data_IF_984369719235
#
_entry.id   IF_984369719235
#
_cell.length_a   1.000
_cell.length_b   1.000
_cell.length_c   1.000
_cell.angle_alpha   90.00
_cell.angle_beta   90.00
_cell.angle_gamma   90.00
#
_symmetry.space_group_name_H-M   'P 1'
#
loop_
_entity.id
_entity.type
_entity.pdbx_description
1 polymer ?
#
# COMPACT_ATOMS: atom_id res chain seq x y z
N UNK A 1 -6.98 -3.19 -45.26
CA UNK A 1 -6.85 -3.68 -44.35
C UNK A 1 -6.35 -3.25 -42.84
N UNK A 2 -7.45 -2.60 -42.25
CA UNK A 2 -7.07 -1.76 -41.23
C UNK A 2 -7.21 -2.46 -40.29
N UNK A 3 -6.00 -2.75 -39.23
CA UNK A 3 -5.89 -3.78 -37.67
C UNK A 3 -6.41 -2.94 -36.89
N UNK A 4 -7.43 -3.24 -36.22
CA UNK A 4 -7.60 -2.25 -34.97
C UNK A 4 -7.16 -2.94 -33.74
N UNK A 5 -6.33 -2.42 -33.20
CA UNK A 5 -5.42 -2.91 -32.26
C UNK A 5 -6.59 -2.11 -31.45
N UNK A 6 -7.10 -3.55 -30.20
CA UNK A 6 -7.86 -3.16 -29.34
C UNK A 6 -7.34 -3.51 -27.99
N UNK A 7 -6.57 -2.53 -27.28
CA UNK A 7 -5.88 -2.42 -26.04
C UNK A 7 -6.93 -2.49 -24.94
N UNK A 8 -7.10 -3.83 -24.06
CA UNK A 8 -7.84 -4.50 -23.36
C UNK A 8 -7.05 -3.64 -22.15
N UNK A 9 -6.86 -2.57 -21.72
CA UNK A 9 -6.98 -1.84 -20.17
C UNK A 9 -7.23 -2.75 -19.12
N UNK A 10 -6.90 -4.09 -18.64
CA UNK A 10 -7.09 -4.57 -17.59
C UNK A 10 -6.51 -3.47 -15.94
N UNK A 11 -7.47 -2.68 -16.15
CA UNK A 11 -7.94 -2.04 -14.42
C UNK A 11 -7.90 -3.43 -13.60
N UNK A 12 -7.04 -4.09 -13.01
CA UNK A 12 -7.32 -5.17 -11.78
C UNK A 12 -7.78 -3.76 -10.31
N UNK A 13 -9.17 -3.13 -10.53
CA UNK A 13 -9.55 -2.68 -9.65
C UNK A 13 -9.43 -4.00 -8.38
N UNK A 14 -8.95 -4.03 -7.87
CA UNK A 14 -9.51 -4.55 -6.20
C UNK A 14 -11.11 -4.64 -5.80
N UNK A 15 -12.04 -4.84 -6.64
CA UNK A 15 -13.49 -4.87 -6.68
C UNK A 15 -13.82 -5.91 -5.45
N UNK A 16 -13.14 -6.63 -4.95
CA UNK A 16 -12.96 -7.56 -3.88
C UNK A 16 -12.13 -7.72 -2.90
N UNK A 17 -10.99 -6.97 -2.76
CA UNK A 17 -10.17 -7.02 -1.94
C UNK A 17 -10.66 -6.15 -0.87
N UNK A 18 -11.33 -6.80 0.74
CA UNK A 18 -11.32 -5.86 1.73
C UNK A 18 -10.02 -6.08 2.29
N UNK A 19 -9.54 -4.83 2.30
CA UNK A 19 -8.02 -4.33 2.38
C UNK A 19 -8.45 -4.26 4.48
N UNK A 20 -7.57 -5.09 4.98
CA UNK A 20 -7.73 -6.01 6.13
C UNK A 20 -6.40 -4.98 6.87
N UNK A 21 -6.57 -3.29 7.31
CA UNK A 21 -5.66 -2.81 7.74
C UNK A 21 -5.39 -3.54 9.59
N UNK A 22 -4.50 -3.42 9.98
CA UNK A 22 -4.30 -3.92 11.11
C UNK A 22 -3.19 -2.55 11.79
N UNK A 23 -3.28 -2.56 12.76
CA UNK A 23 -2.81 -1.08 13.84
C UNK A 23 -1.08 -2.15 14.16
N UNK A 24 -0.47 -1.09 13.83
CA UNK A 24 1.34 -1.78 14.29
C UNK A 24 1.38 -1.33 16.13
N UNK A 25 2.74 -2.19 16.52
CA UNK A 25 2.41 -2.18 17.61
C UNK A 25 3.37 -1.21 18.50
N UNK A 26 3.39 -0.16 17.88
CA UNK A 26 4.27 1.02 17.99
C UNK A 26 3.58 2.17 17.39
N UNK A 27 1.86 2.15 17.51
CA UNK A 27 1.39 3.14 16.32
C UNK A 27 0.54 4.09 17.37
N UNK A 28 1.36 5.57 17.21
CA UNK A 28 0.35 6.87 17.68
C UNK A 28 -1.22 6.61 18.67
N UNK A 29 -1.82 6.82 19.03
CA UNK A 29 -3.64 7.30 19.62
C UNK A 29 -4.30 7.29 18.40
N UNK A 30 -5.25 6.10 17.85
CA UNK A 30 -6.38 6.13 17.29
C UNK A 30 -5.87 5.27 15.65
N UNK A 31 -5.37 4.56 15.46
CA UNK A 31 -5.92 4.33 14.07
C UNK A 31 -7.31 3.57 13.99
N UNK A 32 -8.23 4.16 13.39
CA UNK A 32 -9.60 4.03 13.53
C UNK A 32 -9.78 3.10 12.01
N UNK A 33 -10.03 1.82 11.79
CA UNK A 33 -10.01 1.14 10.70
C UNK A 33 -11.71 1.46 10.39
N UNK A 34 -12.30 1.78 9.20
CA UNK A 34 -13.72 1.56 8.45
C UNK A 34 -13.65 0.79 7.78
N UNK A 35 -14.09 -0.35 7.75
CA UNK A 35 -14.71 -1.66 7.57
C UNK A 35 -15.55 -1.10 7.04
N UNK A 36 -16.02 -1.53 5.49
CA UNK A 36 -16.98 -1.45 4.67
C UNK A 36 -17.30 -0.28 3.41
N UNK A 37 -16.15 -0.14 2.58
CA UNK A 37 -16.10 0.92 1.15
C UNK A 37 -16.80 0.41 0.21
N UNK A 38 -18.25 -0.15 0.40
CA UNK A 38 -19.30 -0.46 -0.72
C UNK A 38 -20.19 1.10 -1.17
N UNK A 39 -19.67 2.40 -0.42
CA UNK A 39 -20.09 3.47 -0.82
C UNK A 39 -19.14 4.64 -0.94
N UNK A 40 -17.91 4.44 -1.46
CA UNK A 40 -16.86 5.78 -1.63
C UNK A 40 -16.48 6.16 -0.34
N UNK A 41 -16.80 5.44 0.91
CA UNK A 41 -16.37 5.99 2.23
C UNK A 41 -14.26 5.67 2.25
N UNK A 42 -13.97 5.86 2.79
CA UNK A 42 -12.46 6.06 2.78
C UNK A 42 -12.33 4.33 3.63
N UNK A 43 -11.52 3.64 3.21
CA UNK A 43 -10.72 2.36 3.51
C UNK A 43 -10.70 2.37 5.20
N UNK A 44 -9.59 3.40 5.61
CA UNK A 44 -8.90 3.89 7.14
C UNK A 44 -8.83 4.90 6.80
N UNK A 45 -9.25 5.33 8.05
CA UNK A 45 -8.40 6.63 8.82
C UNK A 45 -7.46 6.84 10.25
N UNK A 46 -5.96 7.16 9.61
CA UNK A 46 -5.39 7.18 10.60
C UNK A 46 -5.30 8.38 11.27
N UNK A 47 -5.09 8.73 12.25
CA UNK A 47 -5.13 9.50 13.19
C UNK A 47 -4.07 9.82 14.59
N UNK A 48 -3.61 11.00 14.99
CA UNK A 48 -2.76 10.93 16.11
C UNK A 48 -1.62 11.73 15.67
N UNK A 49 -0.66 11.65 16.94
CA UNK A 49 0.33 12.66 17.01
C UNK A 49 1.71 12.08 17.71
N UNK A 50 2.31 12.02 17.17
CA UNK A 50 3.89 11.58 17.25
C UNK A 50 4.81 12.38 17.55
N UNK A 51 5.67 12.08 18.73
CA UNK A 51 6.88 13.27 19.36
C UNK A 51 8.09 12.23 18.88
N UNK A 52 8.04 11.41 18.03
CA UNK A 52 9.24 10.14 17.65
C UNK A 52 9.05 10.44 15.89
N UNK A 53 10.08 10.09 15.69
CA UNK A 53 10.51 9.22 13.86
C UNK A 53 9.76 8.00 14.01
N UNK A 54 9.17 7.11 13.14
CA UNK A 54 9.28 5.73 12.62
C UNK A 54 7.99 4.92 13.51
N UNK A 55 7.22 4.78 13.17
CA UNK A 55 6.60 3.81 13.68
C UNK A 55 5.53 3.25 12.43
N UNK A 56 5.57 1.79 12.41
CA UNK A 56 4.24 1.66 11.58
C UNK A 56 3.18 1.91 11.60
N UNK A 57 2.24 2.47 11.78
CA UNK A 57 0.95 3.14 11.81
C UNK A 57 0.07 2.09 11.49
N UNK A 58 -0.32 2.12 10.73
CA UNK A 58 -0.79 0.87 9.61
C UNK A 58 -0.34 -0.08 8.42
N UNK A 59 -0.62 -1.12 8.61
CA UNK A 59 -0.64 -2.24 7.73
C UNK A 59 -1.68 -2.88 6.98
N UNK A 60 -1.76 -3.86 5.78
CA UNK A 60 -2.32 -4.73 5.08
C UNK A 60 -1.83 -5.06 4.34
N UNK A 61 -2.18 -6.75 4.04
CA UNK A 61 -1.54 -7.25 3.06
C UNK A 61 -2.34 -7.97 1.94
N UNK A 62 -2.30 -8.32 0.94
CA UNK A 62 -2.76 -9.05 -0.34
C UNK A 62 -2.49 -10.62 -0.48
N UNK A 63 -3.45 -11.72 -1.05
CA UNK A 63 -3.11 -12.42 -1.42
C UNK A 63 -3.53 -12.80 -2.47
N UNK A 64 -3.26 -13.85 -3.48
CA UNK A 64 -3.50 -13.92 -5.08
C UNK A 64 -3.51 -13.32 -5.85
N UNK A 65 -2.09 -12.51 -5.66
CA UNK A 65 -1.71 -11.38 -7.06
C UNK A 65 -1.21 -12.27 -8.33
N UNK A 66 -0.87 -11.67 -9.32
CA UNK A 66 -0.70 -12.29 -10.41
C UNK A 66 0.78 -12.59 -10.48
N UNK A 67 1.19 -13.82 -11.09
CA UNK A 67 2.92 -13.96 -10.38
C UNK A 67 3.63 -12.43 -11.38
N UNK A 68 3.03 -12.31 -12.17
CA UNK A 68 4.01 -11.39 -12.95
C UNK A 68 3.91 -9.78 -12.53
N UNK A 69 4.64 -9.09 -11.98
CA UNK A 69 4.17 -7.34 -11.75
C UNK A 69 5.20 -6.83 -12.09
N UNK A 70 6.14 -7.13 -12.70
CA UNK A 70 7.31 -6.51 -13.35
C UNK A 70 7.00 -4.90 -13.48
N UNK A 71 6.44 -4.78 -14.51
CA UNK A 71 5.39 -3.36 -15.08
C UNK A 71 4.38 -3.38 -14.14
N UNK A 72 4.00 -3.81 -13.10
CA UNK A 72 2.97 -3.13 -12.24
C UNK A 72 3.22 -1.61 -12.04
N UNK A 73 1.71 -0.83 -11.70
CA UNK A 73 2.12 0.12 -11.04
C UNK A 73 0.64 -0.13 -9.78
N UNK A 74 1.49 0.24 -8.68
CA UNK A 74 0.99 0.46 -7.39
C UNK A 74 0.27 1.74 -6.92
N UNK A 75 -1.14 2.04 -6.81
CA UNK A 75 -1.66 3.49 -6.80
C UNK A 75 -2.31 3.34 -5.51
N UNK A 76 -1.65 4.49 -4.39
CA UNK A 76 -2.31 4.62 -3.36
C UNK A 76 -2.74 5.77 -3.25
N UNK A 77 -4.21 5.86 -3.05
CA UNK A 77 -5.31 7.30 -2.88
C UNK A 77 -5.26 7.61 -1.53
N UNK A 78 -4.46 8.60 -1.06
CA UNK A 78 -4.56 9.16 -0.13
C UNK A 78 -5.56 10.75 0.44
N UNK A 79 -5.88 10.91 1.08
CA UNK A 79 -6.32 12.67 1.61
C UNK A 79 -6.06 13.40 2.96
N UNK A 80 -5.47 13.96 3.54
CA UNK A 80 -5.46 14.49 4.70
C UNK A 80 -4.18 15.67 5.19
N UNK A 81 -3.80 15.31 6.14
CA UNK A 81 -2.64 16.00 6.33
C UNK A 81 -1.72 15.36 7.22
N UNK A 82 -0.07 15.68 7.37
CA UNK A 82 0.69 15.72 7.89
C UNK A 82 1.90 14.46 7.36
N UNK A 83 2.78 14.28 7.81
CA UNK A 83 3.87 13.00 7.55
C UNK A 83 3.49 11.69 6.86
N UNK A 84 3.14 10.86 5.94
CA UNK A 84 3.04 10.16 5.83
C UNK A 84 4.33 9.28 4.91
N UNK A 85 4.34 8.22 4.90
CA UNK A 85 5.04 7.34 4.31
C UNK A 85 4.47 5.88 4.40
N UNK A 86 4.50 5.66 2.88
CA UNK A 86 3.85 4.38 2.96
C UNK A 86 5.09 3.71 1.89
N UNK A 87 5.04 2.43 2.49
CA UNK A 87 5.82 0.95 1.73
C UNK A 87 5.32 -0.17 1.26
N UNK A 88 5.49 -0.59 0.42
CA UNK A 88 5.07 -1.50 -0.73
C UNK A 88 5.92 -2.91 -1.05
N UNK A 89 5.95 -4.25 -0.13
CA UNK A 89 6.45 -5.16 -0.59
C UNK A 89 5.95 -6.14 -1.29
N UNK A 90 6.38 -6.34 -2.14
CA UNK A 90 5.47 -7.53 -3.23
C UNK A 90 6.26 -8.48 -3.96
N UNK A 91 6.15 -9.87 -4.60
CA UNK A 91 6.64 -11.25 -4.77
C UNK A 91 6.72 -10.70 -6.19
N UNK A 92 7.63 -11.26 -6.66
CA UNK A 92 8.01 -11.11 -8.33
C UNK A 92 7.74 -12.59 -9.00
N UNK A 93 7.09 -13.07 -8.73
CA UNK A 93 6.80 -14.70 -9.12
C UNK A 93 6.85 -15.38 -7.60
N UNK A 94 6.78 -16.63 -8.07
CA UNK A 94 6.17 -17.92 -6.75
C UNK A 94 7.18 -18.03 -6.32
N UNK A 95 8.65 -17.96 -6.58
CA UNK A 95 9.57 -18.28 -5.50
C UNK A 95 10.79 -17.44 -5.21
N UNK A 96 10.02 -15.93 -5.86
CA UNK A 96 11.05 -14.79 -5.93
C UNK A 96 11.11 -13.92 -4.53
N UNK A 97 12.35 -13.60 -3.54
CA UNK A 97 11.97 -12.34 -2.88
C UNK A 97 11.38 -11.23 -2.85
N UNK A 98 10.80 -10.72 -1.65
CA UNK A 98 10.23 -9.48 -1.90
C UNK A 98 10.82 -8.31 -2.10
N UNK A 99 9.87 -7.82 -3.03
CA UNK A 99 10.59 -6.08 -3.54
C UNK A 99 10.36 -5.38 -2.83
N UNK A 100 10.66 -4.16 -2.99
CA UNK A 100 10.27 -3.11 -1.99
C UNK A 100 10.39 -2.02 -2.85
N UNK A 101 9.20 -0.96 -2.51
CA UNK A 101 8.84 0.40 -2.78
C UNK A 101 8.91 1.26 -1.85
N UNK A 102 9.32 2.64 -2.06
CA UNK A 102 8.53 3.21 -0.39
C UNK A 102 8.65 4.92 -1.27
N UNK A 103 7.89 5.77 -0.79
CA UNK A 103 7.58 7.08 -0.62
C UNK A 103 7.09 7.82 0.54
N UNK A 104 7.54 8.88 0.46
CA UNK A 104 7.32 9.86 1.82
C UNK A 104 6.54 11.18 0.98
N UNK A 105 6.06 11.33 1.76
CA UNK A 105 4.65 12.75 1.51
C UNK A 105 4.28 13.87 2.59
N UNK A 106 4.54 14.80 2.91
CA UNK A 106 3.67 16.00 3.27
C UNK A 106 2.46 16.59 2.97
N UNK A 107 1.30 16.16 3.45
CA UNK A 107 0.26 16.18 2.76
C UNK A 107 -0.22 17.66 3.92
N UNK A 108 -0.82 18.52 2.73
CA UNK A 108 -1.63 19.37 3.52
C UNK A 108 -2.67 20.26 3.06
N UNK A 109 -3.65 18.74 4.22
CA UNK A 109 -5.09 19.26 3.66
C UNK A 109 -5.64 18.45 2.40
N UNK A 110 -4.96 18.09 1.47
CA UNK A 110 -5.31 17.84 0.50
C UNK A 110 -5.35 16.19 -0.26
N UNK A 111 -6.02 15.53 -1.27
CA UNK A 111 -5.87 14.77 -2.00
C UNK A 111 -4.72 14.02 -3.15
N UNK A 112 -3.96 12.96 -2.84
CA UNK A 112 -2.54 12.64 -3.13
C UNK A 112 -2.75 11.33 -4.11
N UNK A 113 -2.28 10.89 -5.37
CA UNK A 113 -2.33 9.53 -5.43
C UNK A 113 -0.75 9.00 -5.69
N UNK A 114 0.05 8.20 -4.47
CA UNK A 114 1.18 7.58 -4.74
C UNK A 114 1.56 6.70 -5.27
N UNK A 115 2.43 6.90 -6.59
CA UNK A 115 2.47 5.48 -7.68
C UNK A 115 3.90 5.21 -7.16
N UNK A 116 3.82 3.84 -7.06
CA UNK A 116 4.39 3.21 -6.98
C UNK A 116 4.70 2.00 -8.48
N UNK A 117 5.79 2.63 -9.39
CA UNK A 117 6.07 1.43 -10.20
C UNK A 117 7.16 0.74 -9.94
N UNK A 118 6.94 -0.88 -10.34
CA UNK A 118 7.59 -1.57 -9.71
C UNK A 118 8.44 -1.99 -10.67
N UNK A 119 9.08 -1.39 -11.50
CA UNK A 119 10.72 -1.42 -12.30
C UNK A 119 11.29 -0.61 -10.96
N UNK A 120 10.95 0.34 -10.58
CA UNK A 120 11.85 1.10 -9.73
C UNK A 120 11.99 0.00 -8.15
N UNK A 121 11.77 -1.04 -8.05
CA UNK A 121 11.62 -2.21 -6.79
C UNK A 121 13.27 -2.63 -6.51
N UNK A 122 13.41 -2.54 -5.24
CA UNK A 122 14.75 -3.12 -5.32
C UNK A 122 14.43 -4.56 -4.05
N UNK A 123 15.29 -5.66 -4.77
CA UNK A 123 15.13 -6.96 -3.79
C UNK A 123 15.39 -6.76 -2.72
N UNK A 124 15.05 -8.01 -1.42
CA UNK A 124 15.02 -7.70 -0.37
C UNK A 124 15.88 -9.41 -0.10
N UNK A 125 16.92 -9.29 0.08
CA UNK A 125 17.57 -10.81 0.07
C UNK A 125 17.59 -11.36 1.25
N UNK A 126 17.80 -10.48 2.33
CA UNK A 126 18.46 -10.97 3.94
C UNK A 126 17.30 -10.63 5.17
N UNK A 127 16.06 -10.34 4.82
CA UNK A 127 15.26 -10.32 5.97
C UNK A 127 14.14 -11.48 6.25
N UNK A 128 13.77 -12.22 7.05
CA UNK A 128 12.83 -12.70 7.00
C UNK A 128 11.48 -11.89 7.06
N UNK A 129 11.32 -10.71 6.90
CA UNK A 129 10.56 -9.49 6.83
C UNK A 129 10.02 -9.36 5.02
N UNK A 130 9.14 -9.33 4.88
CA UNK A 130 6.94 -9.14 5.82
C UNK A 130 7.33 -10.43 5.83
N UNK A 131 7.21 -11.72 5.85
CA UNK A 131 6.38 -13.01 6.03
C UNK A 131 6.47 -13.44 7.39
N UNK A 132 7.86 -12.95 8.16
CA UNK A 132 7.42 -13.12 9.11
C UNK A 132 6.29 -12.21 10.14
N UNK A 133 5.65 -11.74 9.60
CA UNK A 133 4.45 -11.10 10.28
C UNK A 133 3.34 -12.07 9.95
N UNK A 134 2.99 -12.82 9.08
CA UNK A 134 2.33 -14.19 8.74
C UNK A 134 3.12 -15.20 8.84
N UNK A 135 3.31 -15.63 9.27
CA UNK A 135 4.28 -16.93 8.88
C UNK A 135 3.48 -18.21 8.16
N UNK A 136 2.08 -18.43 8.55
CA UNK A 136 1.11 -18.94 7.87
C UNK A 136 0.40 -19.04 6.92
N UNK A 137 0.85 -17.81 6.32
CA UNK A 137 0.12 -17.18 4.86
C UNK A 137 1.23 -16.95 4.04
N UNK A 138 0.52 -17.43 2.73
CA UNK A 138 1.25 -17.04 1.35
C UNK A 138 0.89 -15.49 0.80
N UNK A 139 1.33 -14.93 1.77
CA UNK A 139 1.39 -13.31 0.88
C UNK A 139 1.93 -13.09 0.00
N UNK A 140 1.41 -12.27 -1.09
CA UNK A 140 2.25 -11.60 -2.13
C UNK A 140 1.94 -10.37 -2.19
N UNK A 141 1.59 -9.41 -1.50
CA UNK A 141 1.87 -7.89 -0.88
C UNK A 141 1.76 -7.50 0.19
N UNK A 142 2.39 -6.48 1.13
CA UNK A 142 2.12 -5.40 1.98
C UNK A 142 2.28 -4.20 1.84
N UNK A 143 1.23 -3.56 2.41
CA UNK A 143 1.08 -2.33 2.34
C UNK A 143 1.71 -1.78 3.70
N UNK A 144 2.37 -0.98 3.88
CA UNK A 144 2.74 -0.67 5.29
C UNK A 144 2.35 1.33 5.24
N UNK A 145 2.07 2.24 6.06
CA UNK A 145 1.33 3.02 6.38
C UNK A 145 2.08 3.60 7.60
N UNK A 146 3.22 4.28 7.41
CA UNK A 146 4.40 5.14 8.28
C UNK A 146 4.02 6.38 8.60
N UNK A 147 4.51 6.53 9.88
CA UNK A 147 4.93 8.14 10.42
C UNK A 147 6.19 8.12 10.43
N UNK A 148 6.77 9.16 9.13
CA UNK A 148 8.29 9.32 9.37
C UNK A 148 9.05 10.83 10.18
N UNK A 149 8.08 10.81 10.65
CA UNK A 149 8.55 12.54 11.28
C UNK A 149 7.74 12.99 12.19
N UNK A 150 8.21 13.42 13.62
CA UNK A 150 7.47 14.18 14.16
C UNK A 150 6.31 15.29 13.79
N UNK A 151 5.43 15.18 14.49
CA UNK A 151 4.21 15.87 14.25
C UNK A 151 2.58 15.48 14.48
N UNK A 152 1.79 15.98 14.05
CA UNK A 152 0.13 15.67 13.93
C UNK A 152 -0.29 14.55 12.66
N UNK A 153 -0.36 13.73 12.34
CA UNK A 153 -1.50 13.18 11.21
C UNK A 153 -2.65 13.15 11.27
N UNK A 154 -3.34 13.30 10.51
CA UNK A 154 -5.13 13.30 10.34
C UNK A 154 -5.13 12.90 8.60
N UNK A 155 -4.68 11.44 8.11
CA UNK A 155 -5.04 10.48 6.96
C UNK A 155 -5.89 9.59 6.87
N UNK A 156 -7.03 10.06 5.84
CA UNK A 156 -7.12 8.53 4.94
C UNK A 156 -6.87 8.23 4.13
N UNK A 157 -7.19 6.50 4.09
CA UNK A 157 -6.33 6.17 2.87
C UNK A 157 -8.20 5.85 2.20
N UNK A 158 -7.82 6.10 0.67
CA UNK A 158 -9.31 5.91 0.18
C UNK A 158 -9.20 4.78 -0.74
N UNK A 159 -8.07 4.41 -1.12
CA UNK A 159 -8.26 3.55 -2.38
C UNK A 159 -6.68 3.01 -2.53
N UNK A 160 -6.60 1.55 -2.62
CA UNK A 160 -4.93 1.20 -2.77
C UNK A 160 -5.27 -0.01 -4.44
N UNK A 161 -4.50 0.49 -5.56
CA UNK A 161 -4.75 -0.54 -6.33
C UNK A 161 -3.77 -0.63 -7.15
N UNK A 162 -3.93 -2.14 -7.83
CA UNK A 162 -2.54 -2.71 -8.65
C UNK A 162 -3.00 -1.98 -10.29
N UNK A 163 -2.34 -1.61 -11.13
CA UNK A 163 -2.29 -1.28 -12.41
C UNK A 163 -1.46 -1.88 -13.26
N UNK A 164 -1.98 -3.00 -14.04
CA UNK A 164 -0.93 -3.64 -14.96
C UNK A 164 -1.22 -2.97 -16.26
N UNK A 165 0.49 -2.77 -16.75
CA UNK A 165 0.35 -2.13 -18.17
C UNK A 165 0.97 -2.80 -18.67
N UNK A 166 -0.46 -3.74 -19.37
CA UNK A 166 -0.44 -4.24 -21.10
C UNK A 166 -1.22 -3.54 -21.78
#
# INVERSE_FOLDING_TARGET
MTFLWTFLFFSLSLESGIMNFRSGERSPSSVSILSDSLSGEPCARISGYSEKKGGTLAWTYVEDLPDDLSEARFLLKVRGRGPLRASVYFKKGKDRPYYFLRKEVYLEDSSETLIFPAEEAKPIWSSNFPDALLPDKSVDLFLFIDNFSPGSLDVYIEKFEVEDVR
#
